data_IF_619947237606
#
_entry.id   IF_619947237606
#
_cell.length_a   1.000
_cell.length_b   1.000
_cell.length_c   1.000
_cell.angle_alpha   90.00
_cell.angle_beta   90.00
_cell.angle_gamma   90.00
#
_symmetry.space_group_name_H-M   'P 1'
#
loop_
_entity.id
_entity.type
_entity.pdbx_description
1 polymer ?
#
# COMPACT_ATOMS: atom_id res chain seq x y z
N UNK A 1 3.86 13.79 5.57
CA UNK A 1 3.87 12.13 5.30
C UNK A 1 5.26 11.68 5.37
N UNK A 2 5.13 11.51 4.13
CA UNK A 2 6.54 10.12 3.73
C UNK A 2 7.66 11.55 4.07
N UNK A 3 7.93 12.30 3.99
CA UNK A 3 9.44 13.14 4.24
C UNK A 3 9.55 13.54 5.42
N UNK A 4 8.13 13.38 6.43
CA UNK A 4 8.39 13.51 7.86
C UNK A 4 9.00 11.52 8.29
N UNK A 5 8.11 10.90 7.78
CA UNK A 5 8.95 9.60 8.31
C UNK A 5 10.23 9.33 7.70
N UNK A 6 10.53 9.43 6.40
CA UNK A 6 12.54 9.32 5.91
C UNK A 6 12.78 9.99 6.92
N UNK A 7 12.82 11.40 7.32
CA UNK A 7 13.48 12.69 8.28
C UNK A 7 13.63 12.00 9.25
N UNK A 8 12.50 11.38 10.29
CA UNK A 8 12.34 11.10 11.28
C UNK A 8 13.20 9.55 11.90
N UNK A 9 13.77 8.77 10.76
CA UNK A 9 13.94 7.37 10.63
C UNK A 9 15.55 7.75 10.28
N UNK A 10 16.23 8.49 10.10
CA UNK A 10 17.18 9.00 9.10
C UNK A 10 17.28 8.39 7.62
N UNK A 11 16.88 8.49 7.19
CA UNK A 11 16.57 8.39 5.31
C UNK A 11 15.58 9.84 4.91
N UNK A 12 15.68 8.98 3.40
CA UNK A 12 15.61 9.95 2.38
C UNK A 12 14.19 9.71 1.76
N UNK A 13 13.24 10.45 1.20
CA UNK A 13 12.35 9.86 0.23
C UNK A 13 12.97 10.11 -1.43
N UNK A 14 12.99 9.06 -1.93
CA UNK A 14 14.13 9.02 -3.38
C UNK A 14 13.45 8.83 -4.81
N UNK A 15 11.89 8.64 -4.56
CA UNK A 15 10.96 8.29 -5.47
C UNK A 15 9.39 8.75 -4.52
N UNK A 16 8.98 9.61 -5.39
CA UNK A 16 7.22 9.86 -5.13
C UNK A 16 6.94 9.70 -6.70
N UNK A 17 5.48 9.21 -6.50
CA UNK A 17 5.09 8.93 -7.79
C UNK A 17 3.48 9.39 -7.19
N UNK A 18 2.89 10.37 -7.49
CA UNK A 18 1.46 11.08 -7.46
C UNK A 18 0.51 10.37 -8.20
N UNK A 19 1.12 10.10 -9.40
CA UNK A 19 0.10 9.81 -10.70
C UNK A 19 -0.77 8.46 -10.27
N UNK A 20 -2.32 8.54 -10.23
CA UNK A 20 -3.39 7.87 -9.75
C UNK A 20 -3.88 7.19 -10.93
N UNK A 21 -3.26 7.37 -12.09
CA UNK A 21 -3.66 6.56 -13.40
C UNK A 21 -2.40 5.44 -13.93
N UNK A 22 -2.99 4.41 -13.99
CA UNK A 22 -4.21 3.74 -13.74
C UNK A 22 -4.35 2.90 -12.38
N UNK A 23 -4.09 3.42 -11.00
CA UNK A 23 -3.67 3.00 -9.68
C UNK A 23 -4.23 3.81 -8.96
N UNK A 24 -4.92 2.89 -8.10
CA UNK A 24 -5.91 3.62 -6.58
C UNK A 24 -4.86 4.06 -5.75
N UNK A 25 -3.65 4.42 -5.79
CA UNK A 25 -2.51 4.96 -5.17
C UNK A 25 -1.38 5.63 -5.50
N UNK A 26 -1.22 6.38 -4.33
CA UNK A 26 0.60 7.38 -4.49
C UNK A 26 1.25 6.47 -3.94
N UNK A 27 2.46 6.51 -4.47
CA UNK A 27 3.82 5.97 -4.31
C UNK A 27 5.29 6.58 -3.90
N UNK A 28 5.54 6.46 -2.53
CA UNK A 28 6.85 7.30 -2.30
C UNK A 28 7.96 5.74 -1.67
N UNK A 29 9.34 6.07 -1.96
CA UNK A 29 10.23 5.10 -1.40
C UNK A 29 10.79 5.55 -0.77
N UNK A 30 10.89 5.65 0.35
CA UNK A 30 12.17 5.47 1.96
C UNK A 30 12.99 4.87 1.59
N UNK A 31 14.32 5.55 1.57
CA UNK A 31 15.50 4.64 1.27
C UNK A 31 16.71 5.25 2.56
N UNK A 32 17.43 4.15 3.42
CA UNK A 32 18.48 4.63 4.35
C UNK A 32 19.14 3.27 4.46
N UNK A 33 20.25 3.74 4.68
CA UNK A 33 21.55 3.03 4.08
C UNK A 33 21.40 1.72 3.57
N UNK A 34 21.21 1.90 2.46
CA UNK A 34 21.13 0.89 1.23
C UNK A 34 20.05 0.23 1.17
N UNK A 35 19.21 -0.30 2.63
CA UNK A 35 17.65 -0.65 2.34
C UNK A 35 16.78 0.62 2.06
N UNK A 36 15.59 0.10 1.56
CA UNK A 36 14.14 1.04 0.99
C UNK A 36 13.34 0.04 1.28
N UNK A 37 11.80 0.88 1.20
CA UNK A 37 10.67 0.19 1.29
C UNK A 37 9.62 1.61 0.25
N UNK A 38 8.65 0.74 0.03
CA UNK A 38 7.79 1.91 -0.24
C UNK A 38 6.79 1.89 0.32
N UNK A 39 5.87 2.67 0.56
CA UNK A 39 5.37 3.63 1.40
C UNK A 39 4.05 3.71 0.03
N UNK A 40 3.25 3.16 0.20
CA UNK A 40 1.76 2.97 -0.76
C UNK A 40 0.80 3.49 0.14
N UNK A 41 -0.20 4.65 -0.49
CA UNK A 41 -1.27 5.34 0.03
C UNK A 41 -2.45 5.19 -0.84
N UNK A 42 -3.29 4.93 -0.17
CA UNK A 42 -4.50 5.05 -0.80
C UNK A 42 -5.25 6.39 -1.53
N UNK A 43 -5.80 6.58 -2.26
CA UNK A 43 -6.24 7.76 -2.45
C UNK A 43 -7.72 8.29 -1.89
N UNK A 44 -8.41 7.00 -1.45
CA UNK A 44 -10.30 7.32 -1.92
C UNK A 44 -10.26 6.97 0.29
N UNK A 45 -9.39 6.07 0.87
CA UNK A 45 -9.73 5.76 2.09
C UNK A 45 -8.30 6.14 2.47
N UNK A 46 -8.02 6.24 4.19
CA UNK A 46 -6.97 6.45 4.72
C UNK A 46 -6.25 5.31 5.57
N UNK A 47 -6.34 4.42 4.58
CA UNK A 47 -5.22 3.20 4.31
C UNK A 47 -3.94 3.36 3.26
N UNK A 48 -2.73 3.06 4.50
CA UNK A 48 -1.56 2.73 3.77
C UNK A 48 -1.12 1.54 4.20
N UNK A 49 0.33 1.29 3.21
CA UNK A 49 0.84 -0.01 3.29
C UNK A 49 2.60 -0.03 2.92
N UNK A 50 3.01 -0.98 3.33
CA UNK A 50 4.11 -1.09 2.82
C UNK A 50 4.33 -1.85 1.85
N UNK A 51 5.30 -2.05 0.68
CA UNK A 51 5.69 -3.09 -0.68
C UNK A 51 7.61 -2.71 -1.01
N UNK A 52 7.64 -3.53 -1.42
CA UNK A 52 8.57 -3.60 -2.17
C UNK A 52 8.24 -3.74 -3.91
N UNK A 53 8.95 -3.80 -4.77
CA UNK A 53 9.16 -3.65 -6.17
C UNK A 53 9.91 -5.35 -6.67
N UNK A 54 9.26 -5.74 -7.51
CA UNK A 54 10.00 -6.95 -7.77
C UNK A 54 10.66 -6.75 -9.76
N UNK A 55 11.30 -7.94 -9.94
CA UNK A 55 11.90 -7.59 -11.18
C UNK A 55 11.11 -7.15 -12.34
N UNK A 56 10.15 -7.27 -12.20
CA UNK A 56 9.18 -6.72 -13.24
C UNK A 56 8.49 -5.01 -13.09
N UNK A 57 8.66 -4.69 -11.84
CA UNK A 57 8.88 -3.24 -11.48
C UNK A 57 7.35 -3.39 -10.71
N UNK A 58 6.75 -4.67 -10.48
CA UNK A 58 5.14 -3.92 -9.47
C UNK A 58 5.29 -4.45 -8.30
N UNK A 59 4.31 -3.95 -7.70
CA UNK A 59 4.11 -3.76 -6.30
C UNK A 59 4.09 -4.96 -5.70
N UNK A 60 4.90 -5.54 -4.75
CA UNK A 60 4.72 -6.54 -3.61
C UNK A 60 4.48 -6.02 -2.48
N UNK A 61 3.11 -6.29 -1.72
CA UNK A 61 2.83 -5.76 -0.39
C UNK A 61 3.91 -6.54 0.75
N UNK A 62 4.31 -5.62 1.36
CA UNK A 62 5.35 -5.94 2.31
C UNK A 62 5.09 -5.50 3.83
N UNK A 63 5.45 -6.18 5.46
CA UNK A 63 5.54 -5.91 6.69
C UNK A 63 6.75 -4.21 6.90
N UNK A 64 6.17 -3.83 7.86
CA UNK A 64 6.72 -2.57 8.01
C UNK A 64 8.69 -2.94 8.64
N UNK A 65 9.23 -2.41 7.69
CA UNK A 65 10.51 -2.58 8.38
C UNK A 65 11.32 -2.31 9.57
N UNK A 66 11.76 -2.95 10.11
CA UNK A 66 12.18 -2.74 11.70
C UNK A 66 12.96 -1.32 11.87
N UNK A 67 13.62 -0.96 11.29
CA UNK A 67 14.38 -0.15 10.90
C UNK A 67 13.63 1.37 10.66
N UNK A 68 12.63 1.60 10.64
CA UNK A 68 11.31 2.69 10.22
C UNK A 68 10.20 2.40 11.58
N UNK A 69 10.11 3.21 12.18
CA UNK A 69 9.02 3.28 12.80
C UNK A 69 8.15 4.76 12.62
N UNK A 70 6.46 4.16 12.64
CA UNK A 70 5.93 5.30 12.59
C UNK A 70 5.67 6.00 13.28
N UNK A 71 5.43 7.54 13.08
CA UNK A 71 4.99 8.53 13.67
C UNK A 71 3.84 8.21 13.78
N UNK A 72 2.71 9.66 14.71
CA UNK A 72 1.49 9.39 14.58
C UNK A 72 0.89 10.16 12.95
N UNK A 73 0.52 9.39 12.20
CA UNK A 73 0.03 9.33 10.63
C UNK A 73 -1.70 9.64 10.65
N UNK A 74 -2.18 10.82 10.39
CA UNK A 74 -3.89 10.19 9.84
C UNK A 74 -4.17 9.03 9.14
N UNK A 75 -3.17 8.64 8.44
CA UNK A 75 -3.24 7.45 7.48
C UNK A 75 -3.30 5.80 8.24
N UNK A 76 -4.11 5.07 8.59
CA UNK A 76 -3.49 3.78 9.21
C UNK A 76 -3.44 2.62 8.44
N UNK A 77 -1.86 2.77 8.48
CA UNK A 77 -0.93 1.48 8.12
C UNK A 77 -1.47 -0.33 8.45
N UNK A 78 -1.60 -0.73 7.29
CA UNK A 78 -2.63 -1.68 7.43
C UNK A 78 -0.88 -3.13 7.64
N UNK A 79 -1.18 -3.89 8.45
CA UNK A 79 -0.10 -4.77 8.67
C UNK A 79 -0.04 -5.74 8.03
N UNK A 80 0.74 -6.52 6.95
CA UNK A 80 0.87 -7.84 6.20
C UNK A 80 -0.25 -8.83 6.45
N UNK A 81 -0.67 -8.66 7.89
CA UNK A 81 -1.19 -9.81 8.26
C UNK A 81 -2.36 -9.64 7.38
N UNK A 82 -2.98 -8.27 7.50
CA UNK A 82 -4.74 -7.49 7.33
C UNK A 82 -4.23 -7.80 5.65
N UNK A 83 -3.26 -7.54 5.04
CA UNK A 83 -3.46 -7.63 3.93
C UNK A 83 -3.70 -8.55 3.22
N UNK A 84 -2.81 -9.59 3.94
CA UNK A 84 -2.93 -10.69 3.20
C UNK A 84 -4.11 -11.69 3.54
N UNK A 85 -4.98 -10.95 4.41
CA UNK A 85 -6.49 -11.56 4.92
C UNK A 85 -7.49 -11.96 3.59
N UNK A 86 -7.75 -13.18 3.43
CA UNK A 86 -9.06 -13.80 2.38
C UNK A 86 -9.68 -12.67 2.60
N UNK A 87 -10.71 -11.87 1.52
CA UNK A 87 -11.69 -11.14 1.79
C UNK A 87 -13.35 -11.62 1.43
N UNK A 88 -13.33 -13.40 1.53
CA UNK A 88 -14.36 -13.57 0.82
C UNK A 88 -15.66 -13.45 2.23
N UNK A 89 -15.05 -13.75 3.71
CA UNK A 89 -15.59 -13.09 4.80
C UNK A 89 -15.96 -12.16 5.10
N UNK A 90 -15.53 -11.28 4.40
CA UNK A 90 -15.76 -9.48 4.42
C UNK A 90 -16.38 -8.68 3.86
N UNK A 91 -17.32 -9.51 2.53
CA UNK A 91 -18.48 -9.27 1.85
C UNK A 91 -19.58 -8.53 2.41
N UNK A 92 -19.78 -8.60 3.20
CA UNK A 92 -21.14 -8.74 3.73
C UNK A 92 -21.81 -7.34 3.78
N UNK A 93 -21.03 -6.31 3.55
CA UNK A 93 -21.03 -4.79 3.77
C UNK A 93 -20.99 -4.09 2.18
N UNK A 94 -20.76 -4.93 1.06
CA UNK A 94 -20.26 -4.50 -0.37
C UNK A 94 -21.38 -4.28 -0.92
N UNK A 95 -21.46 -3.37 -1.99
CA UNK A 95 -22.99 -3.32 -3.02
C UNK A 95 -22.68 -4.35 -3.96
N UNK A 96 -23.34 -4.86 -4.53
CA UNK A 96 -23.29 -5.57 -6.15
C UNK A 96 -21.84 -5.34 -6.78
N UNK A 97 -22.08 -4.04 -7.14
CA UNK A 97 -21.19 -3.28 -8.01
C UNK A 97 -19.69 -3.51 -7.75
N UNK A 98 -19.90 -3.83 -6.54
CA UNK A 98 -18.04 -3.38 -5.85
C UNK A 98 -17.85 -5.10 -6.11
N UNK A 99 -18.81 -5.90 -5.87
CA UNK A 99 -18.68 -7.54 -5.57
C UNK A 99 -18.63 -7.91 -7.35
N UNK A 100 -19.51 -6.87 -8.00
CA UNK A 100 -19.07 -7.54 -9.49
C UNK A 100 -17.51 -7.41 -10.21
N UNK A 101 -16.98 -5.98 -9.58
CA UNK A 101 -15.70 -5.50 -9.53
C UNK A 101 -14.65 -6.82 -9.28
N UNK A 102 -14.85 -7.10 -8.00
CA UNK A 102 -14.16 -7.53 -7.06
C UNK A 102 -14.40 -9.20 -7.96
N UNK A 103 -15.02 -9.75 -8.51
CA UNK A 103 -15.16 -10.88 -9.12
C UNK A 103 -14.55 -10.85 -10.38
N UNK A 104 -14.90 -9.45 -11.12
CA UNK A 104 -13.92 -9.56 -12.21
C UNK A 104 -12.26 -9.72 -11.97
N UNK A 105 -11.85 -9.06 -11.29
CA UNK A 105 -10.44 -9.00 -11.67
C UNK A 105 -10.10 -9.82 -10.34
N UNK A 106 -10.70 -10.95 -9.71
CA UNK A 106 -10.37 -11.67 -9.04
C UNK A 106 -9.05 -11.37 -7.61
N UNK A 107 -9.19 -10.53 -6.98
CA UNK A 107 -8.36 -10.78 -6.26
C UNK A 107 -8.36 -11.69 -4.84
N UNK A 108 -7.33 -12.56 -4.17
CA UNK A 108 -7.31 -13.10 -3.65
C UNK A 108 -7.15 -12.74 -1.72
N UNK A 109 -6.59 -11.66 -2.04
CA UNK A 109 -6.20 -10.32 -0.30
C UNK A 109 -7.04 -9.23 -0.71
N UNK A 110 -7.38 -8.89 0.09
CA UNK A 110 -7.88 -7.70 1.17
C UNK A 110 -6.88 -6.73 0.73
N UNK A 111 -4.86 -6.73 0.43
CA UNK A 111 -4.59 -6.03 -0.05
C UNK A 111 -4.65 -5.81 -1.80
N UNK A 112 -4.71 -6.72 -2.58
CA UNK A 112 -5.35 -6.58 -4.09
C UNK A 112 -6.44 -5.55 -4.32
N UNK A 113 -7.55 -5.61 -3.30
CA UNK A 113 -8.65 -4.86 -3.41
C UNK A 113 -8.07 -3.53 -2.91
N UNK A 114 -7.88 -2.98 -1.87
CA UNK A 114 -7.20 -1.72 -1.02
C UNK A 114 -5.91 -0.73 -2.18
N UNK A 115 -4.84 -1.88 -2.47
CA UNK A 115 -4.21 -1.24 -3.30
C UNK A 115 -3.62 -2.05 -5.03
N UNK A 116 -4.88 -1.35 -5.81
CA UNK A 116 -4.89 -1.85 -7.24
C UNK A 116 -4.37 -0.80 -8.41
N UNK A 117 -4.05 -1.34 -9.41
CA UNK A 117 -3.15 -1.11 -10.39
C UNK A 117 -3.96 -1.64 -11.69
N UNK A 118 -5.40 -0.61 -12.17
CA UNK A 118 -5.75 -1.37 -13.57
C UNK A 118 -5.17 -1.30 -14.10
N UNK A 119 -5.22 -2.02 -15.21
CA UNK A 119 -4.16 -2.17 -16.94
C UNK A 119 -5.39 -1.47 -17.94
#
# INVERSE_FOLDING_TARGET
>A
MCYSIAMENGGNVTELDTDTYPRNFYSAKISRYGQSIFVLRNVHYPYAAFAQRDASGGFVLAGQPEWLQLSEDPARFLSLAELNQDWSGLCGELSPEELEQIRYWNPQTVGEIVFNAWD
#
